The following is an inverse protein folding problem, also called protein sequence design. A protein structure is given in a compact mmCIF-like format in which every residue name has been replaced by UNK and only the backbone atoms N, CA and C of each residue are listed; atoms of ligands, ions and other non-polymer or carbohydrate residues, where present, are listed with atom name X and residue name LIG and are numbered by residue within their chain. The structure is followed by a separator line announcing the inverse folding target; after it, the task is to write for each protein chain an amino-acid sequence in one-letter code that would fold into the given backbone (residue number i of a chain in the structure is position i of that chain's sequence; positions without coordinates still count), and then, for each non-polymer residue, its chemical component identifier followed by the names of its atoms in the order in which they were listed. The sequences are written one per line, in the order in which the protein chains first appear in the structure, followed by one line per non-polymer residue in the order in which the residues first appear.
data_IF_901941732695
#
_entry.id   IF_901941732695
#
_cell.length_a   1.000
_cell.length_b   1.000
_cell.length_c   1.000
_cell.angle_alpha   90.00
_cell.angle_beta   90.00
_cell.angle_gamma   90.00
#
_symmetry.space_group_name_H-M   'P 1'
#
loop_
_entity.id
_entity.type
_entity.pdbx_description
1 polymer ?
#
# COMPACT_ATOMS: atom_id res chain seq x y z
N UNK A 1 -5.24 -1.79 -94.22
CA UNK A 1 -6.81 -2.05 -93.42
C UNK A 1 -6.27 -2.28 -91.96
N UNK A 2 -6.42 -1.91 -90.92
CA UNK A 2 -6.54 -2.26 -89.69
C UNK A 2 -7.50 -2.39 -88.92
N UNK A 3 -8.01 -2.87 -88.08
CA UNK A 3 -9.93 -3.26 -87.59
C UNK A 3 -9.19 -2.36 -86.20
N UNK A 4 -10.02 -1.76 -85.61
CA UNK A 4 -10.03 -1.32 -84.49
C UNK A 4 -11.17 -2.25 -83.43
N UNK A 5 -11.29 -2.73 -82.32
CA UNK A 5 -12.08 -3.52 -82.05
C UNK A 5 -11.62 -2.71 -79.80
N UNK A 6 -12.78 -1.87 -80.27
CA UNK A 6 -13.33 -1.04 -78.66
C UNK A 6 -13.34 -2.39 -77.87
N UNK A 7 -12.95 -2.61 -76.71
CA UNK A 7 -13.26 -3.23 -75.29
C UNK A 7 -14.42 -2.40 -74.28
N UNK A 8 -15.31 -2.97 -73.90
CA UNK A 8 -16.36 -2.55 -72.74
C UNK A 8 -15.90 -2.07 -71.53
N UNK A 9 -16.23 -0.79 -70.96
CA UNK A 9 -15.80 -0.34 -69.88
C UNK A 9 -16.78 -1.78 -68.73
N UNK A 10 -16.22 -1.68 -67.68
CA UNK A 10 -16.50 -2.83 -66.14
C UNK A 10 -16.75 -1.63 -65.48
N UNK A 11 -18.07 -1.35 -64.55
CA UNK A 11 -18.88 -1.02 -63.79
C UNK A 11 -18.40 -1.17 -62.54
N UNK A 12 -17.14 -0.50 -61.63
CA UNK A 12 -17.15 -1.05 -60.50
C UNK A 12 -18.36 -0.70 -59.67
N UNK A 13 -18.31 -2.04 -59.09
CA UNK A 13 -19.46 -1.95 -57.47
C UNK A 13 -19.17 -1.46 -56.45
N UNK A 14 -19.26 0.00 -56.54
CA UNK A 14 -19.53 0.30 -54.58
C UNK A 14 -19.45 -0.92 -53.54
N UNK A 15 -18.06 -1.48 -53.16
CA UNK A 15 -18.34 -1.56 -51.33
C UNK A 15 -19.01 -0.90 -50.70
N UNK A 16 -20.12 -1.42 -50.01
CA UNK A 16 -20.85 -1.08 -48.93
C UNK A 16 -19.86 -1.56 -47.52
N UNK A 17 -19.35 -0.17 -47.25
CA UNK A 17 -18.56 -0.19 -46.02
C UNK A 17 -19.91 -0.69 -44.73
N UNK A 18 -19.45 -1.93 -43.82
CA UNK A 18 -20.45 -2.11 -43.10
C UNK A 18 -19.57 -1.54 -41.73
N UNK A 19 -20.82 -1.58 -40.96
CA UNK A 19 -20.86 -0.79 -39.37
C UNK A 19 -19.28 -1.15 -38.78
N UNK A 20 -18.76 0.12 -38.22
CA UNK A 20 -17.27 -0.34 -37.70
C UNK A 20 -18.05 -0.38 -36.14
N UNK A 21 -18.12 -1.62 -35.74
CA UNK A 21 -18.43 -2.08 -34.42
C UNK A 21 -17.68 -1.20 -33.58
N UNK A 22 -17.91 -0.07 -32.45
CA UNK A 22 -17.61 0.42 -31.47
C UNK A 22 -17.14 -0.51 -30.86
N UNK A 23 -16.23 -1.08 -30.41
CA UNK A 23 -15.62 -1.48 -29.46
C UNK A 23 -16.02 -0.95 -27.96
N UNK A 24 -16.91 -1.56 -26.94
CA UNK A 24 -17.44 -0.76 -26.24
C UNK A 24 -15.77 -0.78 -24.69
N UNK A 25 -15.94 0.41 -24.46
CA UNK A 25 -14.56 0.81 -24.23
C UNK A 25 -14.11 0.12 -22.57
N UNK A 26 -13.69 -0.72 -22.52
CA UNK A 26 -13.27 -1.58 -21.05
C UNK A 26 -12.70 -0.92 -19.81
N UNK A 27 -13.96 -0.27 -19.25
CA UNK A 27 -13.28 0.74 -18.08
C UNK A 27 -11.88 0.22 -17.58
N UNK A 28 -10.95 1.15 -17.91
CA UNK A 28 -9.59 0.56 -17.14
C UNK A 28 -9.24 0.94 -16.09
N UNK A 29 -9.95 0.01 -15.10
CA UNK A 29 -9.52 0.47 -13.54
C UNK A 29 -8.44 0.89 -13.34
N UNK A 30 -8.30 2.42 -12.07
CA UNK A 30 -6.51 2.37 -11.71
C UNK A 30 -6.18 1.37 -11.40
N UNK A 31 -4.96 1.47 -11.95
CA UNK A 31 -3.81 0.56 -11.72
C UNK A 31 -2.83 1.15 -10.66
N UNK A 32 -2.65 0.55 -9.54
CA UNK A 32 -1.34 1.52 -8.61
C UNK A 32 0.23 1.43 -9.36
N UNK A 33 0.17 0.46 -10.51
CA UNK A 33 1.51 0.01 -10.92
C UNK A 33 1.87 1.01 -11.77
N UNK A 34 0.81 1.58 -12.52
CA UNK A 34 0.69 2.22 -13.94
C UNK A 34 0.64 4.09 -13.43
N UNK A 35 0.72 4.24 -12.06
CA UNK A 35 0.67 5.73 -11.32
C UNK A 35 1.89 5.93 -10.57
N UNK A 36 2.62 4.94 -11.07
CA UNK A 36 4.25 4.96 -10.17
C UNK A 36 5.02 6.67 -9.60
N UNK A 37 4.88 6.88 -10.87
CA UNK A 37 5.30 8.74 -10.64
C UNK A 37 4.27 9.76 -9.95
N UNK A 38 3.30 9.77 -10.00
CA UNK A 38 2.74 10.23 -9.30
C UNK A 38 1.96 9.83 -7.73
N UNK A 39 2.85 8.51 -7.55
CA UNK A 39 2.81 8.19 -6.17
C UNK A 39 4.34 8.85 -5.74
N UNK A 40 5.39 8.64 -6.52
CA UNK A 40 6.68 8.88 -5.77
C UNK A 40 6.69 10.52 -5.56
N UNK A 41 5.63 11.41 -6.43
CA UNK A 41 5.70 12.71 -6.25
C UNK A 41 4.94 12.97 -4.97
N UNK A 42 4.17 12.19 -4.76
CA UNK A 42 2.63 12.27 -3.83
C UNK A 42 3.61 12.16 -2.05
N UNK A 43 4.56 10.86 -2.01
CA UNK A 43 5.12 10.52 -0.78
C UNK A 43 6.08 11.65 -0.57
N UNK A 44 6.70 12.31 -1.51
CA UNK A 44 7.76 13.15 -1.80
C UNK A 44 6.89 14.41 -1.35
N UNK A 45 6.48 15.33 -1.75
CA UNK A 45 5.47 16.01 -1.17
C UNK A 45 4.56 16.38 -0.06
N UNK A 46 3.85 15.35 0.51
CA UNK A 46 3.25 15.58 1.49
C UNK A 46 4.35 14.91 2.70
N UNK A 47 3.46 14.99 3.99
CA UNK A 47 3.66 14.60 5.73
C UNK A 47 2.87 12.87 5.41
N UNK A 48 2.48 12.21 4.82
CA UNK A 48 1.44 11.21 5.16
C UNK A 48 1.91 10.38 5.95
N UNK A 49 3.02 10.00 4.95
CA UNK A 49 3.90 8.55 6.43
C UNK A 49 4.18 9.30 7.87
N UNK A 50 4.50 10.30 8.52
CA UNK A 50 4.57 10.78 9.40
C UNK A 50 3.62 10.89 10.02
N UNK A 51 2.68 10.89 9.64
CA UNK A 51 0.67 11.31 10.29
C UNK A 51 0.49 10.02 10.41
N UNK A 52 0.58 9.02 9.64
CA UNK A 52 0.30 7.30 10.20
C UNK A 52 1.47 6.74 11.16
N UNK A 53 2.80 6.59 10.76
CA UNK A 53 3.52 6.40 11.82
C UNK A 53 3.48 7.30 13.20
N UNK A 54 3.01 8.23 13.60
CA UNK A 54 2.17 9.11 14.70
C UNK A 54 1.02 8.18 15.19
N UNK A 55 -0.15 8.21 14.09
CA UNK A 55 -1.23 7.51 14.38
C UNK A 55 -1.26 5.89 14.86
N UNK A 56 0.43 5.41 14.35
CA UNK A 56 0.73 4.32 15.05
C UNK A 56 1.09 3.88 16.24
N UNK A 57 2.05 4.94 16.27
CA UNK A 57 3.09 5.32 17.58
C UNK A 57 1.65 5.11 18.53
N UNK A 58 0.11 5.80 18.79
CA UNK A 58 -0.62 6.13 19.88
C UNK A 58 -1.02 4.32 20.13
N UNK A 59 -0.82 3.68 19.60
CA UNK A 59 -1.45 2.37 19.86
C UNK A 59 -0.07 1.13 20.16
N UNK A 60 0.86 1.86 20.18
CA UNK A 60 2.09 1.20 20.73
C UNK A 60 2.50 1.25 21.96
N UNK A 61 1.57 2.28 23.68
CA UNK A 61 1.04 2.06 24.82
C UNK A 61 0.71 0.93 25.09
N UNK A 62 -0.40 0.43 24.16
CA UNK A 62 -1.00 -0.83 24.44
C UNK A 62 -0.46 -2.32 24.41
N UNK A 63 0.96 -2.03 23.77
CA UNK A 63 1.42 -3.13 23.57
C UNK A 63 1.82 -3.97 24.49
N UNK A 64 2.11 -5.34 24.92
CA UNK A 64 2.92 -5.90 25.95
C UNK A 64 3.13 -7.23 25.35
N UNK A 65 4.24 -7.20 24.92
CA UNK A 65 5.49 -8.11 24.17
C UNK A 65 5.27 -9.33 24.69
N UNK A 66 4.99 -10.61 24.49
CA UNK A 66 4.84 -12.14 24.92
C UNK A 66 6.11 -12.37 24.60
N UNK A 67 7.61 -12.83 25.65
CA UNK A 67 8.59 -13.86 24.63
C UNK A 67 8.17 -14.69 23.58
N UNK A 68 9.10 -14.61 22.85
CA UNK A 68 10.59 -14.59 22.92
C UNK A 68 10.43 -13.12 22.27
N UNK A 69 9.30 -12.88 21.19
CA UNK A 69 9.68 -11.21 20.72
C UNK A 69 8.46 -10.42 20.54
N UNK A 70 8.56 -9.08 20.11
CA UNK A 70 7.91 -8.26 20.01
C UNK A 70 7.53 -8.86 18.10
N UNK A 71 6.23 -9.13 17.54
CA UNK A 71 6.12 -9.69 16.63
C UNK A 71 5.17 -8.32 15.86
N UNK A 72 5.46 -7.91 15.20
CA UNK A 72 4.74 -6.94 13.71
C UNK A 72 4.37 -7.08 12.73
N UNK A 73 3.46 -6.74 11.92
CA UNK A 73 3.59 -7.43 10.75
C UNK A 73 2.74 -5.75 9.57
N UNK A 74 3.41 -5.49 9.04
CA UNK A 74 2.70 -4.52 8.23
C UNK A 74 2.37 -5.20 6.97
N UNK A 75 0.98 -4.68 6.58
CA UNK A 75 0.14 -5.24 5.44
C UNK A 75 0.28 -4.60 4.19
N UNK A 76 1.31 -3.52 4.09
CA UNK A 76 1.86 -3.12 2.79
C UNK A 76 3.09 -1.91 3.24
N UNK A 77 3.84 -2.58 3.18
CA UNK A 77 5.37 -1.79 3.36
C UNK A 77 5.19 -0.22 2.87
N UNK A 78 5.08 -0.05 1.49
CA UNK A 78 5.55 0.64 0.88
C UNK A 78 7.07 1.02 0.26
N UNK A 79 7.36 2.47 0.67
CA UNK A 79 9.09 2.44 0.65
C UNK A 79 9.44 2.45 2.13
N UNK A 80 8.84 1.59 3.00
CA UNK A 80 9.47 1.46 4.62
C UNK A 80 9.49 2.91 5.11
N UNK A 81 8.81 3.57 4.57
CA UNK A 81 9.22 5.26 5.59
C UNK A 81 8.69 5.06 7.05
N UNK A 82 6.60 4.43 6.93
CA UNK A 82 6.24 4.76 8.16
C UNK A 82 6.65 3.21 9.02
N UNK A 83 7.23 1.77 8.47
CA UNK A 83 7.60 0.93 9.28
C UNK A 83 8.89 1.50 9.85
N UNK A 84 10.13 1.94 8.84
CA UNK A 84 11.05 2.71 9.66
C UNK A 84 11.01 3.54 10.56
N UNK A 85 9.98 4.47 11.23
CA UNK A 85 9.31 5.31 12.02
C UNK A 85 9.09 4.43 12.76
N UNK A 86 7.82 3.55 13.26
CA UNK A 86 7.58 2.36 13.21
C UNK A 86 8.25 1.69 14.38
N UNK A 87 9.40 1.34 13.88
CA UNK A 87 10.75 0.75 14.52
C UNK A 87 11.62 1.76 15.47
N UNK A 88 11.81 2.89 15.00
CA UNK A 88 12.59 3.93 16.08
C UNK A 88 11.46 3.89 17.26
N UNK A 89 10.31 3.95 17.27
CA UNK A 89 9.37 4.28 18.54
C UNK A 89 9.21 3.01 19.49
N UNK A 90 9.19 1.77 18.56
CA UNK A 90 9.42 0.88 19.26
C UNK A 90 10.93 0.25 19.82
N UNK A 91 11.99 0.42 19.04
CA UNK A 91 13.15 0.01 19.57
C UNK A 91 13.51 1.35 20.75
N UNK A 92 13.07 2.56 21.00
CA UNK A 92 13.02 3.20 21.97
C UNK A 92 12.22 2.88 22.84
N UNK A 93 11.19 1.85 23.07
CA UNK A 93 9.91 1.77 24.05
C UNK A 93 10.53 0.06 24.58
N UNK A 94 11.15 -0.39 23.37
CA UNK A 94 11.64 -1.90 24.05
C UNK A 94 12.87 -2.36 23.61
N UNK A 95 13.99 -1.76 23.99
CA UNK A 95 15.34 -2.02 23.51
C UNK A 95 16.19 -2.91 23.96
N UNK A 96 15.48 -4.26 24.30
CA UNK A 96 15.99 -5.34 24.68
C UNK A 96 15.53 -6.44 24.26
N UNK A 97 14.13 -6.12 23.85
CA UNK A 97 13.15 -7.17 23.50
C UNK A 97 13.62 -7.69 22.13
N UNK A 98 13.56 -8.59 21.16
CA UNK A 98 13.72 -9.24 19.93
C UNK A 98 12.38 -8.41 19.48
N UNK A 99 12.62 -7.92 18.06
CA UNK A 99 11.76 -7.65 17.15
C UNK A 99 11.26 -8.36 16.17
N UNK A 100 10.37 -8.93 15.54
CA UNK A 100 10.36 -9.59 14.06
C UNK A 100 9.48 -8.87 13.26
N UNK A 101 9.63 -8.40 12.50
CA UNK A 101 8.59 -7.64 11.23
C UNK A 101 8.42 -8.39 10.11
N UNK A 102 7.06 -9.07 9.72
CA UNK A 102 6.66 -9.27 8.35
C UNK A 102 6.11 -8.11 7.87
N UNK A 103 6.53 -7.74 6.74
CA UNK A 103 6.42 -6.69 5.65
C UNK A 103 6.24 -7.28 4.83
N UNK A 104 4.57 -7.19 4.35
CA UNK A 104 4.20 -7.56 3.12
C UNK A 104 4.26 -6.16 1.84
N UNK A 105 4.89 -6.77 0.98
CA UNK A 105 4.89 -5.51 -0.16
C UNK A 105 5.01 -6.32 -1.90
N UNK A 106 4.34 -5.72 -2.85
CA UNK A 106 3.67 -5.90 -3.75
C UNK A 106 4.68 -6.09 -5.07
N UNK A 107 5.26 -4.48 -4.54
CA UNK A 107 6.18 -3.65 -5.59
C UNK A 107 7.79 -3.93 -5.56
N UNK A 108 8.62 -4.41 -6.48
CA UNK A 108 9.84 -4.89 -5.84
C UNK A 108 10.31 -3.94 -6.10
N UNK A 109 10.37 -2.69 -6.60
CA UNK A 109 11.26 -1.66 -6.02
C UNK A 109 11.05 -0.76 -5.09
N UNK A 110 9.89 -0.96 -4.24
CA UNK A 110 9.28 -0.49 -3.20
C UNK A 110 10.10 -1.14 -1.86
N UNK A 111 10.37 -2.38 -1.93
CA UNK A 111 10.97 -3.46 -1.53
C UNK A 111 12.51 -2.91 -1.76
N UNK A 112 13.14 -2.95 -2.63
CA UNK A 112 14.38 -2.21 -2.92
C UNK A 112 14.88 -0.67 -2.08
N UNK A 113 13.87 0.33 -2.09
CA UNK A 113 13.90 1.24 -1.36
C UNK A 113 13.74 1.12 0.19
N UNK A 114 13.06 0.47 0.51
CA UNK A 114 12.73 -0.11 1.77
C UNK A 114 13.79 -0.63 2.00
N UNK A 115 14.69 -1.66 1.84
CA UNK A 115 15.65 -2.51 2.23
C UNK A 115 16.60 -0.94 2.36
N UNK A 116 17.33 -0.33 1.57
CA UNK A 116 18.18 0.96 2.05
C UNK A 116 17.95 1.54 3.59
N UNK A 117 16.44 1.52 3.42
CA UNK A 117 15.96 2.39 4.75
C UNK A 117 16.17 1.83 6.28
N UNK A 118 15.91 0.24 6.09
CA UNK A 118 16.57 -1.10 7.15
C UNK A 118 17.65 -0.91 7.51
N UNK A 119 18.44 -0.47 6.79
CA UNK A 119 19.99 -0.73 7.26
C UNK A 119 20.83 -0.06 8.86
N UNK A 120 20.33 1.32 8.89
CA UNK A 120 20.00 1.53 10.09
C UNK A 120 19.22 1.12 11.04
N UNK A 121 17.92 0.47 10.91
CA UNK A 121 17.34 -0.55 12.02
C UNK A 121 17.97 -1.54 12.66
N UNK A 122 18.80 -2.78 11.41
CA UNK A 122 19.41 -3.41 12.08
C UNK A 122 20.87 -3.17 13.11
N UNK A 123 21.43 -1.42 12.98
CA UNK A 123 22.01 -1.02 13.54
C UNK A 123 21.72 -0.49 15.28
N UNK A 124 20.85 0.22 15.38
CA UNK A 124 19.88 0.46 16.15
C UNK A 124 19.55 -0.57 16.83
N UNK A 125 18.95 -1.68 16.54
CA UNK A 125 18.45 -2.83 17.40
C UNK A 125 18.98 -3.85 16.69
N UNK A 126 19.74 -4.80 17.55
CA UNK A 126 20.48 -5.39 16.52
C UNK A 126 19.72 -6.95 16.79
N UNK A 127 18.72 -7.27 17.62
CA UNK A 127 17.84 -8.19 17.91
C UNK A 127 16.89 -7.96 17.15
N UNK A 128 16.86 -7.21 16.14
CA UNK A 128 15.57 -7.48 15.11
C UNK A 128 15.97 -8.44 14.01
N UNK A 129 14.53 -9.07 13.42
CA UNK A 129 14.15 -9.92 12.35
C UNK A 129 13.32 -9.45 11.42
N UNK A 130 13.92 -9.29 10.12
CA UNK A 130 13.08 -8.58 8.96
C UNK A 130 12.63 -9.84 8.17
N UNK A 131 11.09 -9.85 7.99
CA UNK A 131 10.58 -10.54 6.88
C UNK A 131 9.58 -9.78 5.69
N UNK A 132 10.40 -10.09 4.98
CA UNK A 132 9.90 -9.44 3.60
C UNK A 132 9.21 -10.71 2.57
N UNK A 133 7.84 -10.45 2.48
CA UNK A 133 6.65 -11.22 2.10
C UNK A 133 6.02 -10.65 0.61
N UNK A 134 5.93 -11.51 -0.35
CA UNK A 134 4.44 -11.46 -1.36
C UNK A 134 3.25 -11.86 -1.29
N UNK A 135 3.47 -12.83 0.22
CA UNK A 135 1.78 -13.27 0.36
C UNK A 135 0.67 -12.43 0.23
N UNK A 136 -0.71 -13.51 0.14
CA UNK A 136 -1.83 -13.29 0.06
C UNK A 136 -1.95 -12.76 1.98
N UNK A 137 -3.10 -11.90 1.86
CA UNK A 137 -3.18 -11.60 3.72
C UNK A 137 -3.82 -12.97 3.86
N UNK A 138 -4.25 -13.98 3.82
CA UNK A 138 -5.06 -15.12 4.32
C UNK A 138 -3.94 -16.12 4.35
N UNK A 139 -2.38 -15.70 4.06
CA UNK A 139 -1.40 -16.42 4.15
C UNK A 139 -0.21 -15.66 4.65
N UNK A 140 -0.84 -14.80 5.72
CA UNK A 140 0.28 -13.76 6.78
C UNK A 140 0.69 -14.01 7.61
N UNK A 141 0.57 -15.40 8.09
CA UNK A 141 0.67 -16.40 9.37
C UNK A 141 2.16 -17.48 8.72
N UNK A 142 2.62 -16.70 7.20
CA UNK A 142 3.66 -17.33 6.61
C UNK A 142 3.56 -18.89 7.04
N UNK A 143 2.44 -19.13 6.95
CA UNK A 143 1.65 -20.92 7.31
C UNK A 143 0.74 -20.45 5.32
N UNK A 144 1.29 -21.65 5.04
CA UNK A 144 0.69 -21.40 3.35
C UNK A 144 -0.74 -22.53 4.18
N UNK A 145 -1.74 -22.22 2.89
CA UNK A 145 -3.11 -22.87 3.14
C UNK A 145 -3.28 -24.41 2.88
N UNK A 146 -2.16 -24.30 2.17
CA UNK A 146 -2.47 -25.65 1.47
C UNK A 146 -0.88 -26.44 1.15
N UNK A 147 -0.83 -27.74 0.89
CA UNK A 147 0.74 -28.06 0.62
C UNK A 147 1.08 -27.83 -1.18
N UNK A 148 0.07 -27.42 -2.18
CA UNK A 148 0.72 -27.39 -3.09
C UNK A 148 1.66 -25.93 -3.09
N UNK A 149 1.09 -24.95 -1.99
CA UNK A 149 1.58 -23.42 -2.24
C UNK A 149 2.68 -24.01 -1.07
N UNK A 150 2.64 -24.49 0.05
CA UNK A 150 4.10 -25.02 0.71
C UNK A 150 5.27 -25.30 0.12
N UNK A 151 4.75 -26.24 -1.36
CA UNK A 151 5.51 -26.57 -1.80
C UNK A 151 6.30 -25.80 -2.83
N UNK A 152 5.77 -24.75 -3.16
CA UNK A 152 5.74 -23.48 -4.20
C UNK A 152 6.49 -22.78 -3.51
N UNK A 153 6.59 -22.85 -2.42
CA UNK A 153 7.01 -21.27 -1.53
C UNK A 153 8.53 -21.19 -2.02
N UNK A 154 9.32 -20.03 -2.36
CA UNK A 154 10.84 -19.44 -2.28
C UNK A 154 11.04 -18.71 -0.72
N UNK A 155 11.73 -20.00 0.29
CA UNK A 155 11.99 -18.98 1.14
C UNK A 155 13.54 -19.69 1.07
N UNK A 156 14.02 -18.12 1.56
CA UNK A 156 15.24 -17.65 1.54
C UNK A 156 15.45 -17.02 3.05
N UNK A 157 16.75 -17.51 3.51
CA UNK A 157 17.55 -16.90 4.51
C UNK A 157 18.44 -15.95 4.43
N UNK A 158 18.78 -14.58 5.04
CA UNK A 158 19.77 -13.72 4.90
C UNK A 158 20.62 -13.66 6.18
N UNK A 159 21.92 -13.55 6.31
CA UNK A 159 22.08 -13.44 7.32
C UNK A 159 23.92 -12.20 7.10
N UNK A 160 23.33 -10.99 8.00
CA UNK A 160 23.66 -9.50 7.52
C UNK A 160 25.12 -10.03 8.41
N UNK A 161 26.56 -10.32 7.56
CA UNK A 161 27.77 -9.97 8.45
C UNK A 161 28.41 -8.40 8.66
N UNK A 162 29.00 -8.51 9.63
CA UNK A 162 29.40 -7.20 9.99
C UNK A 162 28.91 -6.41 11.06
N UNK A 163 28.91 -5.35 11.31
CA UNK A 163 28.05 -4.21 12.61
C UNK A 163 28.26 -3.30 12.02
N UNK A 164 29.05 -3.04 10.98
CA UNK A 164 28.53 -1.25 10.42
C UNK A 164 27.48 -1.39 9.52
N UNK A 165 26.67 -0.31 9.40
CA UNK A 165 25.37 0.30 8.05
C UNK A 165 26.37 -0.07 6.56
N UNK A 166 27.49 0.69 6.70
CA UNK A 166 28.48 0.13 5.14
C UNK A 166 27.97 -0.64 4.76
N UNK A 167 28.68 -2.03 5.63
CA UNK A 167 28.71 -3.28 5.05
C UNK A 167 27.29 -3.51 4.89
N UNK A 168 26.32 -3.33 5.81
CA UNK A 168 24.76 -3.74 5.65
C UNK A 168 24.37 -3.20 4.56
N UNK A 169 24.53 -1.92 4.22
CA UNK A 169 24.34 -1.59 3.03
C UNK A 169 24.29 -1.99 1.68
N UNK A 170 25.89 -3.00 1.65
CA UNK A 170 26.13 -3.58 0.60
C UNK A 170 25.58 -4.23 0.31
N UNK A 171 25.38 -5.55 1.41
CA UNK A 171 24.66 -6.47 1.19
C UNK A 171 23.59 -6.89 0.85
N UNK A 172 22.55 -5.66 1.61
CA UNK A 172 21.04 -5.63 1.09
C UNK A 172 21.12 -5.20 -0.60
N UNK A 173 22.00 -4.42 -0.93
CA UNK A 173 21.91 -3.70 -2.34
C UNK A 173 22.31 -5.14 -3.03
N UNK A 174 23.61 -6.17 -2.80
CA UNK A 174 23.60 -7.15 -3.60
C UNK A 174 22.22 -8.39 -4.04
N UNK A 175 21.02 -8.40 -2.90
CA UNK A 175 20.18 -9.03 -2.90
C UNK A 175 18.95 -8.62 -3.87
N UNK A 176 19.08 -7.34 -4.88
CA UNK A 176 18.63 -7.04 -5.77
C UNK A 176 18.07 -8.56 -6.68
N UNK A 177 18.92 -9.67 -7.48
CA UNK A 177 18.76 -10.19 -8.00
C UNK A 177 17.53 -11.37 -7.43
N UNK A 178 17.90 -11.69 -6.20
CA UNK A 178 17.33 -12.61 -5.22
C UNK A 178 15.97 -11.95 -5.14
N UNK A 179 15.62 -10.85 -4.73
CA UNK A 179 13.93 -10.19 -4.91
C UNK A 179 13.52 -9.99 -6.62
N UNK A 180 14.40 -9.82 -7.51
CA UNK A 180 13.68 -10.14 -8.86
C UNK A 180 13.24 -11.39 -9.62
N UNK A 181 14.17 -12.36 -8.57
CA UNK A 181 13.32 -13.98 -9.01
C UNK A 181 12.15 -13.92 -7.96
N UNK A 182 12.03 -13.64 -6.53
CA UNK A 182 11.24 -13.72 -6.02
C UNK A 182 9.64 -13.04 -6.21
N UNK A 183 9.68 -11.89 -6.91
CA UNK A 183 8.76 -11.05 -7.10
C UNK A 183 8.17 -11.06 -8.27
N UNK A 184 8.80 -12.07 -9.46
CA UNK A 184 8.60 -12.42 -10.94
C UNK A 184 7.04 -12.30 -11.12
N UNK A 185 6.33 -11.76 -12.07
CA UNK A 185 5.14 -11.61 -11.92
C UNK A 185 4.79 -12.44 -13.05
N UNK A 186 3.79 -12.83 -13.65
CA UNK A 186 2.72 -13.45 -14.94
C UNK A 186 1.57 -12.89 -14.52
N UNK A 187 1.03 -12.20 -16.13
CA UNK A 187 -0.79 -12.50 -15.82
C UNK A 187 -1.69 -13.52 -16.21
N UNK A 188 -2.22 -13.42 -15.10
CA UNK A 188 -3.95 -13.74 -15.00
C UNK A 188 -4.73 -13.80 -15.99
N UNK A 189 -5.05 -15.28 -16.72
CA UNK A 189 -5.36 -15.75 -17.48
C UNK A 189 -7.05 -14.99 -17.49
N UNK A 190 -7.68 -14.91 -16.20
CA UNK A 190 -9.09 -14.90 -16.14
C UNK A 190 -9.40 -13.30 -15.62
N UNK A 191 -8.14 -12.87 -15.09
CA UNK A 191 -8.19 -11.19 -14.29
C UNK A 191 -7.69 -10.31 -15.24
N UNK A 192 -6.30 -10.90 -16.26
CA UNK A 192 -5.37 -9.96 -16.59
C UNK A 192 -4.67 -8.95 -15.68
N UNK A 193 -4.78 -9.19 -14.49
CA UNK A 193 -3.75 -8.42 -13.52
C UNK A 193 -2.94 -9.88 -13.29
N UNK A 194 -1.61 -8.63 -12.61
CA UNK A 194 -0.40 -9.32 -12.11
C UNK A 194 -0.52 -10.67 -11.15
N UNK A 195 0.17 -11.54 -11.57
CA UNK A 195 -0.08 -12.71 -10.18
C UNK A 195 1.14 -13.40 -10.05
N UNK A 196 1.64 -13.48 -9.06
CA UNK A 196 3.37 -13.95 -8.92
C UNK A 196 3.49 -14.86 -8.69
N UNK A 197 4.59 -15.63 -10.06
CA UNK A 197 4.65 -16.71 -10.15
C UNK A 197 5.29 -17.47 -9.00
N UNK A 198 5.11 -17.02 -7.22
CA UNK A 198 5.73 -18.23 -6.49
C UNK A 198 5.64 -17.09 -5.65
N UNK A 199 5.14 -17.45 -4.48
CA UNK A 199 4.58 -16.95 -2.95
C UNK A 199 6.47 -17.16 -2.44
N UNK A 200 7.01 -16.16 -2.14
CA UNK A 200 8.29 -15.62 -1.94
C UNK A 200 8.33 -14.93 -0.30
N UNK A 201 9.27 -15.60 0.89
CA UNK A 201 9.32 -14.73 1.65
C UNK A 201 11.10 -14.99 2.03
N UNK A 202 11.80 -13.95 2.74
CA UNK A 202 12.66 -13.89 2.83
C UNK A 202 12.96 -12.85 3.97
N UNK A 203 13.72 -13.56 4.77
CA UNK A 203 14.00 -13.38 6.58
C UNK A 203 15.25 -12.55 5.98
N UNK A 204 15.62 -11.40 7.43
CA UNK A 204 16.94 -11.14 6.89
C UNK A 204 17.31 -10.61 8.59
N UNK A 205 18.50 -11.12 8.82
CA UNK A 205 19.12 -10.46 10.54
C UNK A 205 20.19 -10.81 10.64
N UNK A 206 20.88 -10.45 11.44
CA UNK A 206 22.57 -10.02 11.47
C UNK A 206 22.70 -11.46 12.46
N UNK A 207 24.05 -11.89 11.64
CA UNK A 207 24.80 -13.08 12.06
C UNK A 207 25.19 -12.95 13.11
N UNK A 208 25.46 -11.59 13.92
CA UNK A 208 26.23 -11.90 15.36
C UNK A 208 25.01 -12.05 16.75
N UNK A 209 23.78 -11.79 16.24
CA UNK A 209 22.88 -12.44 16.86
C UNK A 209 21.71 -13.44 16.59
N UNK A 210 22.46 -14.38 15.53
CA UNK A 210 21.99 -15.61 15.41
C UNK A 210 21.47 -16.67 16.39
N UNK A 211 22.30 -16.89 17.30
CA UNK A 211 22.25 -17.47 18.56
C UNK A 211 20.83 -16.90 19.18
N UNK A 212 20.57 -15.86 19.62
CA UNK A 212 19.79 -15.21 20.89
C UNK A 212 18.53 -15.22 19.83
N UNK A 213 18.30 -15.16 18.42
CA UNK A 213 17.10 -14.73 17.19
C UNK A 213 16.94 -16.68 16.92
N UNK A 214 17.79 -17.52 17.20
CA UNK A 214 16.68 -18.57 16.77
C UNK A 214 15.86 -19.21 17.47
N UNK A 215 15.22 -18.88 18.38
CA UNK A 215 14.09 -19.03 18.95
C UNK A 215 13.05 -18.47 18.55
N UNK A 216 13.09 -17.15 17.51
CA UNK A 216 12.31 -15.76 17.03
C UNK A 216 12.41 -16.16 15.62
N UNK A 217 13.52 -16.88 14.65
CA UNK A 217 13.53 -16.28 13.66
C UNK A 217 12.75 -17.71 12.77
N UNK A 218 11.81 -16.94 11.77
CA UNK A 218 10.72 -17.94 11.11
C UNK A 218 11.58 -19.06 10.67
N UNK A 219 10.66 -19.96 10.47
CA UNK A 219 11.33 -21.31 9.61
C UNK A 219 10.60 -22.14 8.88
N UNK A 220 10.71 -22.26 7.86
CA UNK A 220 9.76 -22.72 6.91
C UNK A 220 8.73 -24.18 7.63
N UNK A 221 7.56 -24.12 7.18
CA UNK A 221 6.35 -24.86 8.05
C UNK A 221 6.55 -25.41 9.43
N UNK A 222 7.03 -25.01 10.29
CA UNK A 222 7.26 -25.25 11.58
C UNK A 222 6.15 -24.49 12.60
N UNK A 223 5.56 -23.51 12.03
CA UNK A 223 5.22 -22.75 13.13
C UNK A 223 3.60 -22.01 12.35
N UNK A 224 2.89 -21.25 13.08
CA UNK A 224 1.92 -20.57 12.66
C UNK A 224 2.20 -18.81 13.24
N UNK A 225 2.65 -18.02 12.61
CA UNK A 225 2.75 -16.47 13.42
C UNK A 225 1.78 -16.26 13.78
N UNK A 226 1.55 -15.69 14.44
CA UNK A 226 0.91 -14.42 15.67
C UNK A 226 1.44 -13.40 15.92
N UNK A 227 0.48 -12.02 15.58
CA UNK A 227 1.43 -10.74 15.81
C UNK A 227 0.73 -9.98 16.54
N UNK A 228 1.46 -8.99 17.79
CA UNK A 228 1.13 -8.15 18.70
C UNK A 228 0.70 -6.75 18.23
N UNK A 229 1.44 -6.78 17.03
CA UNK A 229 0.63 -5.59 16.32
C UNK A 229 0.60 -5.97 14.79
N UNK A 230 -0.21 -5.12 14.27
CA UNK A 230 -0.77 -5.13 12.45
C UNK A 230 -0.79 -3.90 12.40
N UNK A 231 -0.58 -3.10 11.11
CA UNK A 231 -0.48 -2.25 10.70
C UNK A 231 -1.02 -2.67 9.07
N UNK A 232 -2.09 -2.04 8.97
CA UNK A 232 -2.87 -2.34 7.31
C UNK A 232 -3.08 -0.75 7.32
N UNK A 233 -2.06 0.46 6.71
CA UNK A 233 -2.63 1.53 6.19
C UNK A 233 -2.75 1.43 4.61
N UNK A 234 -3.75 2.24 3.87
CA UNK A 234 -4.09 1.89 2.80
C UNK A 234 -4.01 0.80 2.22
N UNK A 235 -4.69 -0.20 2.02
CA UNK A 235 -4.23 -1.97 1.66
C UNK A 235 -5.09 -2.57 1.03
N UNK A 236 -5.92 -1.27 -0.03
CA UNK A 236 -6.90 -1.29 -0.63
C UNK A 236 -6.57 -0.46 -1.65
N UNK A 237 -7.99 -0.41 -2.67
CA UNK A 237 -8.47 0.40 -3.53
C UNK A 237 -9.44 1.32 -2.78
N UNK A 238 -9.35 2.43 -2.87
CA UNK A 238 -10.85 3.83 -2.11
C UNK A 238 -12.03 2.99 -2.60
N UNK A 239 -12.45 2.15 -3.92
CA UNK A 239 -13.79 2.29 -4.33
C UNK A 239 -13.99 1.04 -4.16
N UNK A 240 -13.45 -0.21 -3.41
CA UNK A 240 -13.15 -1.64 -3.94
C UNK A 240 -14.34 -2.14 -2.18
N UNK A 241 -15.61 -2.56 -2.44
CA UNK A 241 -16.92 -2.65 -1.58
C UNK A 241 -15.83 -3.45 0.08
N UNK A 242 -17.29 -2.68 1.00
CA UNK A 242 -17.02 -3.30 2.43
C UNK A 242 -16.66 -4.71 3.03
N UNK A 243 -17.36 -5.58 2.12
CA UNK A 243 -17.38 -6.76 1.97
C UNK A 243 -15.99 -7.23 1.63
N UNK A 244 -15.42 -7.30 0.38
CA UNK A 244 -14.09 -7.37 -0.47
C UNK A 244 -13.10 -7.58 1.01
N UNK A 245 -13.19 -6.05 1.37
CA UNK A 245 -12.65 -5.10 2.13
C UNK A 245 -11.81 -6.07 3.70
N UNK A 246 -13.50 -6.64 3.47
CA UNK A 246 -13.84 -7.45 5.28
C UNK A 246 -12.98 -8.73 4.93
N UNK A 247 -13.70 -9.75 3.69
CA UNK A 247 -12.89 -10.81 3.43
C UNK A 247 -11.86 -11.44 3.25
N UNK A 248 -11.18 -10.24 2.37
CA UNK A 248 -9.64 -10.70 1.80
C UNK A 248 -8.59 -9.79 2.54
N UNK A 249 -9.33 -9.09 3.92
CA UNK A 249 -7.99 -8.27 4.36
C UNK A 249 -8.05 -8.33 5.46
N UNK A 250 -8.94 -7.84 6.04
CA UNK A 250 -8.99 -7.57 7.63
C UNK A 250 -9.72 -8.55 8.21
N UNK A 251 -10.54 -9.51 8.31
CA UNK A 251 -10.80 -10.68 8.73
C UNK A 251 -9.63 -11.54 8.70
N UNK A 252 -8.90 -12.17 7.98
CA UNK A 252 -7.67 -12.79 7.66
C UNK A 252 -6.53 -12.06 8.62
N UNK A 253 -6.15 -10.81 8.64
CA UNK A 253 -5.06 -10.17 9.48
C UNK A 253 -5.97 -10.21 10.97
N UNK A 254 -7.01 -9.87 11.23
CA UNK A 254 -7.78 -10.13 12.55
C UNK A 254 -7.33 -11.17 12.95
N UNK A 255 -7.28 -12.34 12.32
CA UNK A 255 -6.90 -13.71 12.91
C UNK A 255 -5.97 -14.41 12.86
N UNK A 256 -4.94 -13.37 12.44
CA UNK A 256 -3.28 -13.37 12.86
C UNK A 256 -2.81 -12.95 13.72
N UNK A 257 -3.65 -11.83 14.59
CA UNK A 257 -3.59 -11.48 16.16
C UNK A 257 -3.40 -12.24 17.05
N UNK A 258 -2.12 -12.38 17.95
CA UNK A 258 -2.08 -12.94 19.07
C UNK A 258 -2.64 -12.33 20.25
N UNK A 259 -3.23 -13.14 21.33
CA UNK A 259 -4.10 -12.75 22.05
C UNK A 259 -3.71 -11.58 22.92
N UNK A 260 -4.34 -10.55 22.69
CA UNK A 260 -3.92 -9.11 23.54
C UNK A 260 -3.39 -8.44 21.97
N UNK A 261 -3.37 -9.14 21.03
CA UNK A 261 -2.78 -8.15 20.37
C UNK A 261 -3.44 -6.74 19.36
N UNK A 262 -3.37 -6.14 18.77
CA UNK A 262 -3.84 -5.42 18.25
C UNK A 262 -3.69 -4.83 16.70
N UNK A 263 -4.54 -4.39 15.48
CA UNK A 263 -4.63 -4.10 14.20
C UNK A 263 -5.00 -2.30 14.28
N UNK A 264 -4.41 -1.84 14.05
CA UNK A 264 -4.75 -0.29 13.24
C UNK A 264 -5.23 -0.81 11.73
N UNK A 265 -5.68 -0.36 10.88
CA UNK A 265 -6.40 -0.38 9.86
C UNK A 265 -6.61 1.36 9.69
N UNK A 266 -5.96 2.19 8.44
CA UNK A 266 -6.02 2.99 7.85
C UNK A 266 -6.42 3.32 6.22
N UNK A 267 -7.58 4.25 6.13
CA UNK A 267 -7.79 4.57 4.86
C UNK A 267 -8.15 6.01 4.15
N UNK A 268 -8.25 6.36 3.14
CA UNK A 268 -8.29 7.73 3.02
C UNK A 268 -10.18 7.52 3.22
N UNK A 269 -10.59 9.03 3.58
CA UNK A 269 -11.76 9.52 3.36
C UNK A 269 -12.40 10.50 2.95
N UNK A 270 -11.91 11.30 2.07
CA UNK A 270 -12.24 12.17 2.03
C UNK A 270 -12.69 13.62 2.80
N UNK A 271 -13.26 14.14 2.43
CA UNK A 271 -13.89 15.25 3.07
C UNK A 271 -13.38 16.83 3.17
N UNK A 272 -11.96 16.77 2.38
CA UNK A 272 -10.94 17.71 2.45
C UNK A 272 -11.23 18.69 1.06
N UNK A 273 -10.02 19.20 1.27
CA UNK A 273 -9.20 20.37 -0.14
C UNK A 273 -8.91 19.71 -1.36
N UNK A 274 -8.44 18.27 -1.65
CA UNK A 274 -7.82 17.34 -2.51
C UNK A 274 -9.43 16.82 -3.07
N UNK A 275 -10.26 16.68 -2.58
CA UNK A 275 -11.52 15.63 -2.53
C UNK A 275 -12.16 16.95 -3.50
N UNK A 276 -12.30 18.18 -3.22
CA UNK A 276 -12.75 19.77 -3.77
C UNK A 276 -12.11 20.02 -5.23
N UNK A 277 -10.70 20.03 -5.42
CA UNK A 277 -10.25 19.84 -6.38
C UNK A 277 -10.65 18.88 -7.39
N UNK A 278 -10.70 17.74 -7.21
CA UNK A 278 -11.42 16.57 -8.31
C UNK A 278 -12.92 16.60 -7.93
N UNK A 279 -13.56 17.33 -7.49
CA UNK A 279 -15.09 17.63 -8.00
C UNK A 279 -15.26 19.19 -8.67
N UNK A 280 -14.07 19.87 -8.79
CA UNK A 280 -13.83 21.26 -9.93
C UNK A 280 -14.75 20.63 -10.87
N UNK A 281 -14.20 19.15 -11.51
CA UNK A 281 -14.32 18.57 -13.15
C UNK A 281 -15.05 17.16 -12.84
N UNK A 282 -15.57 16.53 -11.67
CA UNK A 282 -16.09 15.54 -11.60
C UNK A 282 -17.27 16.02 -10.30
N UNK A 283 -18.28 16.73 -10.17
CA UNK A 283 -19.02 16.64 -9.47
C UNK A 283 -19.62 15.59 -8.14
N UNK A 284 -19.84 14.90 -9.46
CA UNK A 284 -20.73 13.44 -9.23
C UNK A 284 -19.66 12.66 -8.65
N UNK A 285 -18.32 12.80 -8.52
CA UNK A 285 -17.34 11.65 -7.91
C UNK A 285 -17.28 11.68 -6.56
N UNK A 286 -17.42 10.28 -6.32
CA UNK A 286 -17.36 9.84 -5.35
C UNK A 286 -15.99 8.60 -4.59
N UNK A 287 -14.85 9.30 -4.38
CA UNK A 287 -13.79 8.25 -4.42
C UNK A 287 -13.40 7.24 -3.34
N UNK A 288 -14.47 7.79 -2.30
CA UNK A 288 -14.20 7.01 -0.76
C UNK A 288 -15.71 6.46 -0.45
N UNK A 289 -16.30 5.61 -0.89
CA UNK A 289 -17.68 5.32 -0.99
C UNK A 289 -17.83 4.52 0.03
N UNK A 290 -17.02 4.11 1.20
CA UNK A 290 -16.75 2.60 1.94
C UNK A 290 -16.39 3.42 2.71
N UNK A 291 -17.03 3.83 4.25
CA UNK A 291 -16.35 4.36 5.24
C UNK A 291 -16.29 3.37 6.48
N UNK A 292 -15.43 3.44 7.42
CA UNK A 292 -14.92 2.44 8.47
C UNK A 292 -16.28 1.73 8.85
N UNK A 293 -17.21 2.13 9.24
CA UNK A 293 -18.38 1.62 9.71
C UNK A 293 -18.92 0.29 8.46
N UNK A 294 -19.04 1.12 7.87
CA UNK A 294 -19.57 -0.20 7.07
C UNK A 294 -18.28 -1.53 6.69
N UNK A 295 -16.85 -1.03 6.90
CA UNK A 295 -16.01 -2.28 6.51
C UNK A 295 -15.85 -3.05 8.14
N UNK A 296 -16.45 -2.34 9.45
CA UNK A 296 -16.68 -2.69 10.84
C UNK A 296 -17.74 -4.06 10.57
N UNK A 297 -19.12 -3.56 10.28
CA UNK A 297 -20.23 -4.06 9.85
C UNK A 297 -19.70 -5.03 9.03
N UNK A 298 -19.19 -5.21 8.08
CA UNK A 298 -19.14 -6.47 7.27
C UNK A 298 -17.83 -7.61 7.79
N UNK A 299 -16.92 -6.76 8.47
CA UNK A 299 -15.77 -7.73 9.20
C UNK A 299 -16.75 -8.61 10.10
N UNK A 300 -17.68 -8.10 10.91
CA UNK A 300 -18.46 -8.78 12.15
C UNK A 300 -19.11 -9.91 11.37
N UNK A 301 -20.15 -9.87 10.30
CA UNK A 301 -20.35 -10.93 9.55
C UNK A 301 -19.54 -11.48 8.84
N UNK A 302 -18.48 -11.10 8.72
CA UNK A 302 -17.56 -12.34 7.74
C UNK A 302 -16.93 -12.83 9.09
N UNK A 303 -16.57 -12.68 10.18
CA UNK A 303 -16.25 -13.13 11.16
C UNK A 303 -17.13 -14.14 12.03
N UNK A 304 -18.10 -13.71 12.11
CA UNK A 304 -19.74 -14.55 12.85
C UNK A 304 -19.06 -14.75 14.13
N UNK A 305 -19.05 -16.08 14.21
CA UNK A 305 -19.34 -16.26 15.71
C UNK A 305 -17.74 -16.14 15.89
N UNK A 306 -16.43 -16.13 15.07
CA UNK A 306 -15.27 -15.96 16.06
C UNK A 306 -14.79 -14.40 16.63
N UNK A 307 -16.10 -13.13 16.40
CA UNK A 307 -16.31 -11.73 16.40
C UNK A 307 -16.24 -12.21 18.21
N UNK A 308 -16.55 -13.25 18.98
CA UNK A 308 -16.72 -12.90 20.32
C UNK A 308 -15.06 -12.67 20.95
N UNK A 309 -13.84 -13.36 20.25
CA UNK A 309 -12.56 -12.73 20.18
C UNK A 309 -12.18 -11.64 20.06
N UNK A 310 -12.60 -10.53 19.59
CA UNK A 310 -12.58 -9.32 19.30
C UNK A 310 -12.96 -8.08 19.77
N UNK A 311 -12.45 -7.37 19.91
CA UNK A 311 -13.22 -6.22 20.24
C UNK A 311 -12.81 -5.40 19.01
N UNK A 312 -13.84 -4.24 18.60
CA UNK A 312 -13.66 -3.69 17.76
C UNK A 312 -14.09 -1.77 18.14
N UNK A 313 -13.11 -1.22 17.82
CA UNK A 313 -13.03 0.03 18.75
C UNK A 313 -13.65 1.09 17.81
N UNK A 314 -14.90 1.44 17.62
CA UNK A 314 -15.54 2.30 17.25
C UNK A 314 -15.37 3.64 17.87
N UNK A 315 -14.44 4.42 17.40
CA UNK A 315 -14.01 6.27 17.39
C UNK A 315 -15.17 6.94 17.29
N UNK A 316 -15.44 7.86 18.20
CA UNK A 316 -15.83 9.33 17.17
C UNK A 316 -15.08 9.99 16.03
N UNK A 317 -15.52 10.98 14.98
CA UNK A 317 -14.86 11.06 13.52
C UNK A 317 -13.80 12.00 14.55
N UNK A 318 -14.03 12.86 15.92
CA UNK A 318 -12.96 13.63 16.04
C UNK A 318 -11.50 12.57 16.65
N UNK A 319 -12.12 11.65 16.72
CA UNK A 319 -10.57 10.44 17.01
C UNK A 319 -10.29 9.76 16.30
N UNK A 320 -10.85 9.11 14.90
CA UNK A 320 -10.91 7.94 14.14
C UNK A 320 -10.20 8.91 12.58
N UNK A 321 -10.38 9.92 12.79
CA UNK A 321 -9.89 11.28 11.81
C UNK A 321 -9.01 12.45 12.13
N UNK A 322 -7.48 11.61 10.75
CA UNK A 322 -6.74 12.16 11.22
C UNK A 322 -6.51 13.27 9.78
N UNK A 323 -5.31 13.75 9.66
CA UNK A 323 -5.62 14.83 8.32
C UNK A 323 -3.60 15.04 8.62
N UNK A 324 -3.65 15.08 7.56
CA UNK A 324 -1.62 15.51 6.39
C UNK A 324 -1.88 16.21 5.48
N UNK A 325 -0.88 16.91 5.03
CA UNK A 325 -0.58 17.58 4.05
C UNK A 325 0.48 18.12 3.63
N UNK A 326 0.32 18.39 2.43
CA UNK A 326 1.40 19.34 1.46
C UNK A 326 2.66 19.89 2.24
N UNK A 327 3.32 19.83 1.78
CA UNK A 327 4.70 20.40 2.38
C UNK A 327 4.47 21.72 1.14
N UNK A 328 4.33 22.85 1.93
CA UNK A 328 4.10 24.24 1.29
C UNK A 328 4.39 25.38 2.01
N UNK A 329 5.26 26.49 1.47
CA UNK A 329 5.07 27.57 2.87
C UNK A 329 4.40 28.51 2.40
N UNK A 330 3.88 29.09 3.70
CA UNK A 330 2.50 30.57 3.36
C UNK A 330 3.38 31.01 2.33
N UNK A 331 4.15 31.54 2.28
CA UNK A 331 4.72 32.80 1.22
C UNK A 331 4.25 31.93 -0.26
N UNK A 332 4.07 31.12 -0.19
CA UNK A 332 4.33 30.13 -1.95
C UNK A 332 2.65 29.74 -2.22
N UNK A 333 1.51 30.11 -1.28
CA UNK A 333 0.24 30.06 -1.17
C UNK A 333 -0.63 31.26 -1.07
N UNK A 334 0.42 32.30 -0.47
CA UNK A 334 -0.21 33.78 -0.12
C UNK A 334 0.19 34.57 -1.42
N UNK A 335 1.24 34.74 -2.26
CA UNK A 335 1.36 35.60 -3.03
C UNK A 335 -0.10 36.01 -4.18
N UNK A 336 0.75 36.72 -4.81
CA UNK A 336 -0.10 37.27 -6.46
C UNK A 336 -0.18 36.48 -7.15
N UNK A 337 0.68 35.15 -6.83
CA UNK A 337 0.87 33.83 -7.89
C UNK A 337 1.24 32.75 -7.33
N UNK A 338 0.93 31.32 -7.40
CA UNK A 338 1.51 30.09 -6.93
C UNK A 338 2.13 29.70 -7.92
N UNK A 339 3.57 29.11 -7.87
CA UNK A 339 4.32 28.90 -8.63
C UNK A 339 3.66 27.51 -9.57
N UNK A 340 4.07 27.33 -10.52
CA UNK A 340 3.24 26.06 -11.51
C UNK A 340 3.59 24.61 -11.34
N UNK A 341 4.95 24.76 -10.17
CA UNK A 341 5.29 23.26 -10.01
C UNK A 341 4.53 22.69 -7.96
N UNK A 342 4.20 23.96 -7.78
CA UNK A 342 3.38 23.65 -6.54
C UNK A 342 2.03 23.26 -6.37
N UNK A 343 1.58 24.06 -8.09
CA UNK A 343 0.58 23.79 -8.79
C UNK A 343 0.03 22.47 -9.08
N UNK A 344 1.01 22.10 -10.12
CA UNK A 344 1.11 20.93 -10.16
C UNK A 344 1.29 19.94 -9.39
N UNK A 345 2.05 20.00 -8.36
CA UNK A 345 2.38 18.55 -7.30
C UNK A 345 0.99 18.51 -6.49
N UNK A 346 0.17 19.76 -6.07
CA UNK A 346 -0.78 19.88 -5.47
C UNK A 346 -2.00 19.16 -6.27
N UNK A 347 -2.12 19.20 -7.79
CA UNK A 347 -3.09 18.78 -8.44
C UNK A 347 -2.54 16.99 -8.17
N UNK A 348 -1.64 16.55 -8.93
CA UNK A 348 -1.07 15.08 -8.87
C UNK A 348 -1.23 14.58 -7.59
N UNK A 349 -1.15 15.10 -6.50
CA UNK A 349 -1.13 14.61 -5.15
C UNK A 349 -2.96 14.13 -4.96
N UNK A 350 -3.71 15.34 -5.20
CA UNK A 350 -5.37 15.19 -5.69
C UNK A 350 -5.82 13.74 -6.21
N UNK A 351 -5.10 13.88 -7.44
CA UNK A 351 -5.49 12.88 -8.19
C UNK A 351 -5.03 11.60 -7.29
N UNK A 352 -4.29 11.22 -7.24
CA UNK A 352 -3.52 10.03 -6.63
C UNK A 352 -4.22 9.77 -5.98
N UNK A 353 -4.50 10.70 -4.66
CA UNK A 353 -5.25 10.10 -3.02
C UNK A 353 -6.89 9.75 -3.60
N UNK A 354 -7.12 10.65 -4.40
CA UNK A 354 -9.02 10.41 -4.95
C UNK A 354 -8.89 9.39 -5.83
N UNK A 355 -7.62 8.34 -7.00
CA UNK A 355 -7.53 7.46 -7.47
C UNK A 355 -8.44 7.56 -8.49
N UNK A 356 -8.06 9.04 -9.59
CA UNK A 356 -9.01 9.16 -10.87
C UNK A 356 -7.55 8.57 -12.34
N UNK A 357 -8.52 8.01 -12.67
CA UNK A 357 -7.85 7.05 -13.91
C UNK A 357 -7.52 8.25 -14.98
N UNK A 358 -6.45 7.63 -15.40
CA UNK A 358 -5.09 8.66 -16.02
C UNK A 358 -6.38 9.15 -17.62
N UNK A 359 -7.09 8.53 -18.03
CA UNK A 359 -7.63 8.70 -19.38
C UNK A 359 -8.38 9.53 -19.47
N UNK A 360 -8.87 10.01 -17.69
CA UNK A 360 -9.91 11.46 -17.47
C UNK A 360 -9.01 12.24 -17.49
N UNK A 361 -7.29 12.33 -16.96
CA UNK A 361 -6.65 13.56 -17.16
C UNK A 361 -7.01 14.09 -17.98
N UNK A 362 -6.84 13.28 -18.96
CA UNK A 362 -6.06 13.94 -20.56
C UNK A 362 -6.40 15.59 -20.76
N UNK A 363 -7.87 15.43 -20.52
CA UNK A 363 -8.57 16.69 -21.38
C UNK A 363 -8.11 17.67 -20.30
N UNK A 364 -8.14 17.92 -19.06
CA UNK A 364 -8.04 18.79 -17.89
C UNK A 364 -6.47 19.16 -17.96
N UNK A 365 -5.66 18.30 -18.19
CA UNK A 365 -4.45 18.42 -18.45
C UNK A 365 -4.06 19.09 -19.63
N UNK A 366 -4.66 19.07 -20.81
CA UNK A 366 -4.50 19.49 -22.20
C UNK A 366 -4.86 20.82 -22.10
N UNK A 367 -6.41 21.72 -21.71
CA UNK A 367 -6.87 23.01 -21.45
C UNK A 367 -6.27 23.62 -19.95
N UNK A 368 -5.14 23.06 -19.45
CA UNK A 368 -4.64 23.51 -18.21
C UNK A 368 -5.53 23.95 -17.19
N UNK A 369 -6.60 23.54 -17.22
CA UNK A 369 -7.96 24.15 -16.23
C UNK A 369 -7.43 23.83 -15.06
N UNK A 370 -6.83 22.60 -14.85
CA UNK A 370 -5.97 22.10 -13.32
C UNK A 370 -5.55 23.00 -12.99
N UNK A 371 -4.86 24.01 -13.11
CA UNK A 371 -4.35 25.51 -12.67
C UNK A 371 -5.17 26.03 -12.28
N UNK A 372 -6.12 26.82 -12.61
CA UNK A 372 -7.47 27.58 -11.87
C UNK A 372 -7.84 26.84 -10.85
N UNK A 373 -8.32 25.85 -11.35
CA UNK A 373 -9.26 24.81 -10.33
C UNK A 373 -8.29 24.35 -8.83
N UNK A 374 -6.60 24.31 -9.12
CA UNK A 374 -5.87 24.33 -8.06
C UNK A 374 -5.38 25.12 -7.25
N UNK A 375 -5.40 25.78 -7.88
CA UNK A 375 -4.87 27.77 -7.40
C UNK A 375 -6.37 28.35 -6.47
N UNK A 376 -7.75 27.92 -6.80
CA UNK A 376 -8.75 28.74 -6.33
C UNK A 376 -8.81 27.72 -4.74
N UNK A 377 -9.00 26.50 -4.63
CA UNK A 377 -8.61 25.46 -3.59
C UNK A 377 -7.57 25.64 -2.62
N UNK A 378 -6.22 26.05 -3.21
CA UNK A 378 -4.66 26.27 -2.22
C UNK A 378 -5.29 27.64 -1.54
N UNK A 379 -5.70 28.65 -2.23
CA UNK A 379 -5.78 30.16 -2.01
C UNK A 379 -6.71 29.93 -1.00
N UNK A 380 -8.13 29.51 -0.67
CA UNK A 380 -9.33 29.48 0.03
C UNK A 380 -8.65 28.33 1.16
N UNK A 381 -7.47 27.80 1.17
CA UNK A 381 -7.10 27.00 2.67
C UNK A 381 -6.22 26.94 3.34
N UNK A 382 -5.59 27.98 2.10
CA UNK A 382 -4.05 28.07 2.80
C UNK A 382 -3.32 26.83 2.58
N UNK A 383 -3.45 26.03 1.73
CA UNK A 383 -2.34 24.76 1.61
C UNK A 383 -3.47 23.72 1.12
N UNK A 384 -2.93 22.72 0.88
CA UNK A 384 -3.41 21.21 0.24
C UNK A 384 -3.42 20.04 1.61
N UNK A 385 -4.58 19.52 2.27
CA UNK A 385 -4.38 18.66 2.92
C UNK A 385 -5.88 17.62 2.54
N UNK A 386 -5.03 16.16 3.45
CA UNK A 386 -6.32 15.14 2.99
C UNK A 386 -6.49 14.33 4.62
N UNK A 387 -7.39 13.35 4.05
CA UNK A 387 -8.27 13.16 5.44
C UNK A 387 -7.99 11.41 5.49
N UNK A 388 -7.39 10.84 6.29
CA UNK A 388 -7.69 9.64 6.74
C UNK A 388 -8.55 9.22 7.87
N UNK A 389 -8.80 8.40 8.21
CA UNK A 389 -9.65 7.39 8.95
C UNK A 389 -8.77 6.43 9.15
N UNK A 390 -8.96 5.93 11.02
CA UNK A 390 -8.42 4.53 11.15
C UNK A 390 -9.56 4.06 12.54
N UNK A 391 -9.71 2.91 12.44
CA UNK A 391 -10.12 1.96 13.28
C UNK A 391 -9.13 0.82 13.62
N UNK A 392 -9.50 -0.02 14.86
CA UNK A 392 -8.40 -0.65 15.84
C UNK A 392 -9.12 -1.97 16.14
N UNK A 393 -8.87 -3.27 15.41
CA UNK A 393 -9.54 -4.84 15.98
C UNK A 393 -8.47 -4.31 16.99
N UNK A 394 -9.25 -5.01 18.03
CA UNK A 394 -8.04 -6.26 19.31
C UNK A 394 -8.45 -7.05 19.60
N UNK A 395 -7.48 -8.43 19.68
CA UNK A 395 -7.97 -9.94 20.35
C UNK A 395 -7.32 -9.65 21.69
N UNK A 396 -8.83 -10.12 22.57
CA UNK A 396 -8.83 -10.61 23.63
C UNK A 396 -7.64 -11.45 24.10
N UNK A 397 -7.18 -11.24 25.52
CA UNK A 397 -6.25 -11.74 26.14
C UNK A 397 -7.31 -13.28 26.57
N UNK A 398 -6.92 -13.81 26.36
CA UNK A 398 -7.63 -15.40 26.39
C UNK A 398 -7.44 -15.91 27.91
#
# INVERSE_FOLDING_TARGET
MAKTTEKPMSRKKAAVTAPVQEKASQKTEFRFYDNRQNYLSFINTTNEKSAIAKRAGREFQYLRPMPPALRLYDAGMGDATVLSDCLRDLHHRFPTVPVVVVAKEISMEDVRIGLDKMVDRFCEHPATVLVLTNLNYADCRLMPSNVASANAMNWQEIRLEGTMSYGYKQQLESLHPLFAHGWETQTSKTTGNPLFKRPSVVVIYRQDHHILLDAVIPKPGLQSWYFDFILASQPWRARTSARFKAEKIVAPLARALAPGGRMLVIQSCGRDPAEEVIREFWPDENPFPVDRHAILTEVRNVLGREMRHFKFREESDEKAIFSYRMHTLPSEIGGASIGTSTLFAAWNASVYVNQIEDQRLEAVIRDGSYLTATTKVLQKYGGLHFNDEAFVVSRYHD
#
